data_IF_927012666983
#
_entry.id   IF_927012666983
#
_cell.length_a   1.000
_cell.length_b   1.000
_cell.length_c   1.000
_cell.angle_alpha   90.00
_cell.angle_beta   90.00
_cell.angle_gamma   90.00
#
_symmetry.space_group_name_H-M   'P 1'
#
loop_
_entity.id
_entity.type
_entity.pdbx_description
1 polymer ?
#
# COMPACT_ATOMS: atom_id res chain seq x y z
N UNK A 1 10.29 -15.49 -19.92
CA UNK A 1 9.06 -15.03 -19.18
C UNK A 1 9.31 -16.57 -17.93
N UNK A 2 8.94 -16.47 -16.66
CA UNK A 2 8.26 -17.42 -16.61
C UNK A 2 7.19 -18.14 -16.22
N UNK A 3 6.60 -19.40 -17.26
CA UNK A 3 5.29 -19.40 -17.48
C UNK A 3 4.68 -19.52 -15.84
N UNK A 4 4.90 -19.96 -14.73
CA UNK A 4 4.11 -19.96 -13.79
C UNK A 4 4.03 -18.46 -12.79
N UNK A 5 4.50 -17.95 -13.20
CA UNK A 5 4.35 -15.87 -12.71
C UNK A 5 3.21 -15.67 -13.80
N UNK A 6 3.37 -16.17 -14.79
CA UNK A 6 2.14 -15.65 -15.71
C UNK A 6 0.78 -16.14 -15.53
N UNK A 7 0.62 -16.80 -15.39
CA UNK A 7 -0.33 -18.03 -14.55
C UNK A 7 -0.62 -17.12 -13.21
N UNK A 8 -0.23 -16.69 -12.52
CA UNK A 8 -0.76 -16.04 -10.94
C UNK A 8 -0.97 -14.89 -11.38
N UNK A 9 -0.02 -14.16 -12.38
CA UNK A 9 -0.66 -12.58 -13.07
C UNK A 9 -2.41 -12.87 -13.55
N UNK A 10 -1.88 -13.66 -14.68
CA UNK A 10 -3.61 -13.86 -14.99
C UNK A 10 -4.63 -14.15 -13.78
N UNK A 11 -4.46 -14.84 -13.20
CA UNK A 11 -5.45 -15.04 -11.80
C UNK A 11 -5.69 -14.21 -11.26
N UNK A 12 -4.58 -12.79 -11.01
CA UNK A 12 -4.74 -11.72 -10.65
C UNK A 12 -5.70 -10.82 -11.34
N UNK A 13 -5.30 -10.86 -12.30
CA UNK A 13 -6.20 -10.17 -13.71
C UNK A 13 -7.95 -11.00 -14.03
N UNK A 14 -8.03 -11.96 -13.24
CA UNK A 14 -9.12 -12.64 -13.27
C UNK A 14 -9.85 -12.31 -12.13
N UNK A 15 -9.05 -12.09 -10.70
CA UNK A 15 -9.66 -11.87 -9.21
C UNK A 15 -10.19 -10.56 -9.09
N UNK A 16 -9.40 -9.50 -9.47
CA UNK A 16 -9.18 -8.33 -8.78
C UNK A 16 -10.51 -7.58 -9.15
N UNK A 17 -11.00 -7.64 -10.39
CA UNK A 17 -12.03 -6.74 -10.85
C UNK A 17 -13.16 -6.98 -9.58
N UNK A 18 -13.44 -8.10 -9.09
CA UNK A 18 -14.55 -8.93 -8.13
C UNK A 18 -13.77 -8.49 -6.65
N UNK A 19 -12.83 -8.19 -6.18
CA UNK A 19 -12.43 -7.52 -5.11
C UNK A 19 -12.82 -6.11 -4.49
N UNK A 20 -13.83 -6.39 -3.30
CA UNK A 20 -14.63 -5.45 -2.80
C UNK A 20 -14.06 -4.34 -2.35
N UNK A 21 -12.79 -5.20 -1.01
CA UNK A 21 -11.98 -4.28 -0.69
C UNK A 21 -11.10 -3.66 -1.22
N UNK A 22 -10.72 -2.55 -0.83
CA UNK A 22 -9.93 -1.51 -1.65
C UNK A 22 -8.27 -1.24 -1.08
N UNK A 23 -8.06 -1.77 0.54
CA UNK A 23 -6.92 -1.71 0.91
C UNK A 23 -6.03 -2.06 0.76
N UNK A 24 -4.50 -2.09 1.27
CA UNK A 24 -3.38 -2.19 1.13
C UNK A 24 -3.64 -4.40 0.77
N UNK A 25 -3.62 -4.70 2.39
CA UNK A 25 -3.23 -5.96 2.56
C UNK A 25 -3.80 -7.22 1.75
N UNK A 26 -4.98 -6.64 1.73
CA UNK A 26 -6.31 -7.87 1.24
C UNK A 26 -6.76 -7.29 -0.04
N UNK A 27 -6.49 -5.77 -0.47
CA UNK A 27 -7.80 -5.52 -1.30
C UNK A 27 -6.89 -5.20 -2.25
N UNK A 28 -7.73 -4.32 -3.82
CA UNK A 28 -7.01 -3.67 -5.20
C UNK A 28 -5.93 -3.27 -4.76
N UNK A 29 -5.49 -2.34 -3.68
CA UNK A 29 -4.11 -1.51 -4.14
C UNK A 29 -3.08 -2.50 -3.77
N UNK A 30 -3.10 -3.17 -3.12
CA UNK A 30 -2.13 -4.30 -2.99
C UNK A 30 -1.64 -4.67 -4.49
N UNK A 31 -2.97 -5.42 -4.67
CA UNK A 31 -2.90 -5.88 -6.55
C UNK A 31 -2.40 -5.01 -7.29
N UNK A 32 -2.69 -3.74 -7.08
CA UNK A 32 -2.53 -2.66 -8.69
C UNK A 32 -0.92 -2.43 -8.11
N UNK A 33 -0.29 -2.31 -7.05
CA UNK A 33 0.91 -2.19 -6.82
C UNK A 33 1.85 -3.18 -7.43
N UNK A 34 1.47 -4.54 -7.34
CA UNK A 34 1.62 -5.72 -7.89
C UNK A 34 2.03 -5.85 -9.49
N UNK A 35 0.59 -5.25 -9.95
CA UNK A 35 0.57 -5.37 -11.39
C UNK A 35 1.22 -4.18 -12.29
N UNK A 36 1.26 -3.22 -11.46
CA UNK A 36 2.30 -2.16 -12.02
C UNK A 36 4.13 -2.59 -12.05
N UNK A 37 4.45 -2.94 -10.82
CA UNK A 37 6.02 -3.55 -10.77
C UNK A 37 6.06 -4.29 -11.49
N UNK A 38 5.37 -5.40 -11.83
CA UNK A 38 5.17 -6.46 -12.98
C UNK A 38 5.23 -6.20 -14.45
N UNK A 39 4.33 -4.96 -14.62
CA UNK A 39 4.24 -4.35 -16.03
C UNK A 39 5.37 -3.71 -16.38
N UNK A 40 5.90 -3.04 -15.66
CA UNK A 40 7.05 -2.22 -15.56
C UNK A 40 8.22 -3.06 -15.90
N UNK A 41 8.28 -4.13 -15.36
CA UNK A 41 9.61 -5.08 -15.31
C UNK A 41 9.68 -5.81 -16.70
N UNK A 42 8.21 -6.25 -16.95
CA UNK A 42 8.17 -7.18 -18.62
C UNK A 42 7.20 -6.15 -19.71
N UNK A 43 7.52 -4.74 -19.57
CA UNK A 43 7.08 -3.77 -20.64
C UNK A 43 5.68 -4.25 -21.05
N UNK A 44 4.72 -4.69 -20.26
CA UNK A 44 3.14 -5.04 -20.95
C UNK A 44 2.87 -3.75 -20.55
N UNK A 45 2.53 -3.21 -21.55
CA UNK A 45 1.58 -2.41 -21.57
C UNK A 45 -0.04 -2.28 -21.27
N UNK A 46 -0.51 -3.56 -22.00
CA UNK A 46 -1.94 -4.20 -21.34
C UNK A 46 -2.28 -4.07 -19.99
N UNK A 47 -1.10 -4.69 -19.42
CA UNK A 47 -1.25 -4.89 -17.66
C UNK A 47 -1.23 -3.67 -17.16
N UNK A 48 0.12 -2.85 -17.41
CA UNK A 48 -0.25 -1.26 -16.66
C UNK A 48 -1.78 -0.38 -17.11
N UNK A 49 -2.16 -0.48 -18.36
CA UNK A 49 -3.31 0.04 -18.53
C UNK A 49 -4.56 -0.78 -17.84
N UNK A 50 -4.60 -1.68 -17.38
CA UNK A 50 -5.41 -2.91 -16.68
C UNK A 50 -5.50 -2.37 -14.96
N UNK A 51 -3.88 -2.28 -14.44
CA UNK A 51 -3.90 -1.63 -13.12
C UNK A 51 -3.80 -0.26 -12.89
N UNK A 52 -4.06 0.33 -13.86
CA UNK A 52 -4.45 1.81 -13.90
C UNK A 52 -5.76 1.90 -13.89
N UNK A 53 -6.88 0.90 -14.40
CA UNK A 53 -8.41 1.29 -14.00
C UNK A 53 -8.82 0.92 -12.50
N UNK A 54 -7.96 -0.17 -12.59
CA UNK A 54 -8.17 -0.55 -11.03
C UNK A 54 -7.58 0.27 -9.96
N UNK A 55 -6.94 1.21 -9.97
CA UNK A 55 -5.94 2.16 -9.26
C UNK A 55 -6.98 3.55 -9.95
N UNK A 56 -7.92 3.57 -10.86
CA UNK A 56 -9.25 4.66 -10.77
C UNK A 56 -10.17 3.95 -9.98
N UNK A 57 -10.41 2.91 -9.74
CA UNK A 57 -11.37 2.32 -8.93
C UNK A 57 -11.43 2.57 -7.72
N UNK A 58 -10.44 2.23 -7.25
CA UNK A 58 -9.90 2.76 -5.90
C UNK A 58 -10.31 4.21 -5.74
N UNK A 59 -9.63 5.27 -6.22
CA UNK A 59 -10.00 6.82 -6.16
C UNK A 59 -11.81 6.82 -6.20
N UNK A 60 -12.24 6.26 -6.58
CA UNK A 60 -14.02 6.57 -6.82
C UNK A 60 -14.49 6.11 -5.47
N UNK A 61 -13.89 5.17 -5.14
CA UNK A 61 -14.51 4.09 -3.75
C UNK A 61 -14.18 4.55 -2.79
N UNK A 62 -12.71 5.68 -2.61
CA UNK A 62 -12.26 6.21 -0.98
C UNK A 62 -13.00 7.37 -0.50
N UNK A 63 -13.24 6.76 0.82
CA UNK A 63 -14.29 8.03 1.24
C UNK A 63 -13.92 8.29 3.06
N UNK A 64 -13.88 9.51 3.69
CA UNK A 64 -13.61 9.72 4.75
C UNK A 64 -14.26 8.96 6.21
N UNK A 65 -15.15 8.04 5.60
CA UNK A 65 -15.65 7.18 6.85
C UNK A 65 -14.65 5.80 7.05
N UNK A 66 -14.41 5.63 6.08
CA UNK A 66 -12.86 4.12 5.86
C UNK A 66 -12.14 4.68 7.35
N UNK A 67 -11.77 3.34 7.70
CA UNK A 67 -10.80 2.82 8.63
C UNK A 67 -8.94 4.16 8.59
N UNK A 68 -8.91 4.35 9.03
CA UNK A 68 -7.20 5.46 8.77
C UNK A 68 -6.17 4.23 8.83
N UNK A 69 -5.88 3.02 9.32
CA UNK A 69 -5.17 1.94 9.28
C UNK A 69 -4.69 1.16 7.71
N UNK A 70 -3.81 0.71 7.90
CA UNK A 70 -2.59 0.24 6.83
C UNK A 70 -3.32 -1.00 5.89
N UNK A 71 -4.02 -1.00 6.63
CA UNK A 71 -4.94 -3.09 6.10
C UNK A 71 -6.18 -2.72 5.36
N UNK A 72 -6.94 -1.94 5.67
CA UNK A 72 -8.07 -1.80 5.27
C UNK A 72 -8.87 -0.07 4.96
N UNK A 73 -7.84 0.51 5.28
CA UNK A 73 -7.92 2.22 5.45
C UNK A 73 -6.83 2.69 4.46
N UNK A 74 -7.38 4.24 5.16
CA UNK A 74 -6.64 5.44 4.48
C UNK A 74 -4.89 5.40 4.06
N UNK A 75 -4.43 5.22 5.35
CA UNK A 75 -3.42 4.77 5.36
C UNK A 75 -2.58 4.04 4.12
N UNK A 76 -3.16 2.65 4.21
CA UNK A 76 -2.94 1.95 3.21
C UNK A 76 -3.01 2.03 1.89
N UNK A 77 -3.99 2.97 1.93
CA UNK A 77 -4.01 3.54 0.06
C UNK A 77 -3.37 4.36 0.02
N UNK A 78 -3.14 5.58 0.65
CA UNK A 78 -1.82 6.43 0.48
C UNK A 78 -0.08 6.08 0.57
N UNK A 79 -0.26 4.80 1.24
CA UNK A 79 1.15 4.20 1.24
C UNK A 79 0.93 3.27 -0.18
N UNK A 80 0.08 2.95 -0.69
CA UNK A 80 0.50 2.03 -1.73
C UNK A 80 0.52 3.45 -3.11
N UNK A 81 -0.19 4.50 -2.86
CA UNK A 81 0.21 5.19 -4.47
C UNK A 81 1.43 5.96 -4.16
N UNK A 82 2.07 6.20 -2.67
CA UNK A 82 3.12 6.71 -2.66
C UNK A 82 4.23 5.87 -3.01
N UNK A 83 4.38 4.65 -3.13
CA UNK A 83 5.14 3.72 -3.57
C UNK A 83 4.66 3.49 -4.77
N UNK A 84 4.22 3.45 -5.33
CA UNK A 84 3.99 3.53 -7.34
C UNK A 84 4.40 4.47 -7.44
N UNK A 85 4.24 6.11 -7.12
CA UNK A 85 5.45 7.16 -7.20
C UNK A 85 6.82 7.11 -6.92
N UNK A 86 7.19 6.88 -5.86
CA UNK A 86 8.32 6.52 -5.74
C UNK A 86 9.14 5.29 -6.76
N UNK A 87 8.84 4.50 -6.84
CA UNK A 87 9.34 3.45 -8.25
C UNK A 87 9.02 3.63 -9.50
N UNK A 88 8.35 5.62 -9.76
CA UNK A 88 8.28 5.89 -10.84
C UNK A 88 7.27 4.86 -11.91
N UNK A 89 6.11 4.58 -10.97
CA UNK A 89 5.46 3.61 -11.23
C UNK A 89 4.55 4.40 -11.96
N UNK A 90 4.09 5.30 -11.45
CA UNK A 90 2.89 6.41 -11.80
C UNK A 90 3.39 7.85 -11.20
N UNK A 91 3.27 8.84 -12.71
CA UNK A 91 3.77 10.13 -12.44
C UNK A 91 2.01 10.97 -11.75
N UNK A 92 2.68 11.84 -10.25
CA UNK A 92 1.24 12.07 -9.99
C UNK A 92 1.82 13.13 -8.93
N UNK A 93 1.24 14.21 -8.83
CA UNK A 93 1.15 15.30 -7.79
C UNK A 93 0.75 14.76 -6.51
N UNK A 94 1.35 14.11 -5.62
CA UNK A 94 1.29 13.11 -4.90
C UNK A 94 0.38 14.27 -3.34
N UNK A 95 0.54 15.51 -2.94
CA UNK A 95 0.21 16.14 -2.20
C UNK A 95 -1.41 16.68 -2.99
N UNK A 96 -1.47 16.54 -3.94
CA UNK A 96 -3.11 17.12 -4.80
C UNK A 96 -4.02 16.00 -4.71
N UNK A 97 -3.09 14.22 -4.76
CA UNK A 97 -3.77 13.18 -5.12
C UNK A 97 -4.03 12.93 -3.59
N UNK A 98 -3.10 12.86 -3.00
CA UNK A 98 -3.41 12.27 -1.46
C UNK A 98 -3.99 13.39 -0.31
N UNK A 99 -4.51 14.49 -0.54
CA UNK A 99 -5.01 15.72 0.37
C UNK A 99 -6.01 15.39 0.91
N UNK A 100 -6.76 14.78 0.47
CA UNK A 100 -8.56 14.58 1.41
C UNK A 100 -7.50 13.31 2.49
N UNK A 101 -6.90 12.32 2.02
CA UNK A 101 -6.36 11.15 2.97
C UNK A 101 -5.61 11.51 4.11
N UNK A 102 -4.46 12.63 3.82
CA UNK A 102 -3.35 13.02 4.56
C UNK A 102 -4.37 14.38 5.81
N UNK A 103 -5.17 14.57 5.35
CA UNK A 103 -6.24 15.62 6.45
C UNK A 103 -6.65 14.82 7.31
N UNK A 104 -7.67 13.72 6.70
CA UNK A 104 -8.64 12.72 7.23
C UNK A 104 -7.76 12.11 8.34
N UNK A 105 -6.40 11.59 8.04
CA UNK A 105 -5.34 11.18 9.05
C UNK A 105 -5.24 12.08 10.34
N UNK A 106 -5.00 13.12 9.92
CA UNK A 106 -4.71 14.30 10.71
C UNK A 106 -5.60 14.63 12.00
N UNK A 107 -6.88 14.40 11.44
CA UNK A 107 -8.22 14.78 11.98
C UNK A 107 -8.00 13.53 13.83
N UNK A 108 -7.39 12.75 13.52
CA UNK A 108 -7.41 12.08 14.58
C UNK A 108 -6.04 12.65 15.76
N UNK A 109 -6.78 12.48 16.90
CA UNK A 109 -5.34 13.03 18.05
C UNK A 109 -4.88 12.12 18.28
N UNK A 110 -3.39 12.27 17.91
CA UNK A 110 -2.48 10.85 18.23
C UNK A 110 -2.10 10.73 19.61
N UNK A 111 -2.47 11.91 20.94
CA UNK A 111 -2.17 11.10 22.30
C UNK A 111 -3.42 10.70 22.76
N UNK A 112 -4.55 10.26 21.88
CA UNK A 112 -5.42 9.23 22.30
C UNK A 112 -5.01 7.91 21.36
N UNK A 113 -4.40 7.84 20.72
CA UNK A 113 -4.22 6.35 20.11
C UNK A 113 -3.78 5.22 21.37
N UNK A 114 -4.95 4.13 21.16
CA UNK A 114 -4.65 3.18 22.00
C UNK A 114 -4.37 1.92 20.89
N UNK A 115 -4.32 1.64 19.77
CA UNK A 115 -3.59 0.82 19.18
C UNK A 115 -2.04 1.20 18.08
N UNK A 116 -1.28 1.01 18.34
CA UNK A 116 -0.18 0.99 17.71
C UNK A 116 0.72 -0.31 16.78
N UNK A 117 -0.65 -1.15 16.36
CA UNK A 117 -0.43 -1.96 15.68
C UNK A 117 0.62 -1.35 13.93
N UNK A 118 1.04 -1.89 13.28
CA UNK A 118 1.06 -1.71 11.75
C UNK A 118 0.05 -1.67 11.45
N UNK A 119 -0.68 -2.94 11.27
CA UNK A 119 -1.99 -3.38 10.98
C UNK A 119 -3.16 -1.96 10.76
N UNK A 120 -3.59 -1.53 11.67
CA UNK A 120 -4.65 -0.96 12.21
C UNK A 120 -4.70 0.28 12.75
N UNK A 121 -3.40 0.48 13.75
CA UNK A 121 -2.88 1.39 14.51
C UNK A 121 -1.71 2.59 14.07
N UNK A 122 -1.01 3.37 15.15
CA UNK A 122 -0.34 4.45 14.58
C UNK A 122 0.62 3.84 13.99
N UNK A 123 1.44 2.70 14.24
CA UNK A 123 2.33 2.03 13.61
C UNK A 123 2.15 2.10 11.86
N UNK A 124 1.08 1.75 11.69
CA UNK A 124 0.97 1.76 9.85
C UNK A 124 0.55 3.25 9.48
N UNK A 125 0.09 3.90 10.09
CA UNK A 125 -0.34 6.02 9.58
C UNK A 125 1.57 6.18 9.79
N UNK A 126 2.50 6.08 10.71
CA UNK A 126 3.56 6.09 10.86
C UNK A 126 4.42 5.78 10.06
N UNK A 127 4.51 4.52 9.30
CA UNK A 127 5.08 3.85 7.95
C UNK A 127 4.40 4.52 6.82
N UNK A 128 3.29 5.35 6.67
CA UNK A 128 2.75 5.87 5.74
C UNK A 128 3.31 7.28 5.69
N UNK A 129 3.31 7.68 6.65
CA UNK A 129 4.16 9.45 6.42
C UNK A 129 5.65 9.71 6.30
N UNK A 130 6.24 8.18 7.20
CA UNK A 130 7.45 8.11 6.48
C UNK A 130 8.37 7.84 5.29
N UNK A 131 6.97 7.26 4.45
CA UNK A 131 7.37 7.37 3.14
C UNK A 131 6.97 8.17 2.72
N UNK A 132 5.97 8.63 3.02
CA UNK A 132 5.30 10.11 2.31
C UNK A 132 6.39 11.53 2.27
N UNK A 133 7.10 11.49 3.37
CA UNK A 133 8.46 12.17 3.52
C UNK A 133 9.77 11.48 3.33
N UNK A 134 10.02 10.65 2.35
CA UNK A 134 11.16 9.71 1.91
C UNK A 134 11.03 10.65 0.50
N UNK A 135 9.20 10.63 -0.10
CA UNK A 135 9.10 10.46 -1.76
C UNK A 135 9.48 11.93 -1.73
N UNK A 136 9.07 13.00 -0.98
CA UNK A 136 8.35 14.30 -1.24
C UNK A 136 9.19 15.35 -0.74
N UNK A 137 10.11 14.75 0.08
CA UNK A 137 11.33 15.44 0.92
C UNK A 137 10.51 16.32 1.43
N UNK A 138 11.09 17.72 2.02
CA UNK A 138 10.22 18.87 2.59
C UNK A 138 8.65 19.47 2.28
N UNK A 139 8.34 18.83 1.41
CA UNK A 139 6.65 19.95 1.01
C UNK A 139 5.48 19.07 1.50
N UNK A 140 5.78 18.74 2.82
CA UNK A 140 4.70 17.62 2.99
C UNK A 140 3.63 18.81 3.57
N UNK A 141 2.51 18.63 3.13
CA UNK A 141 1.10 18.92 3.89
C UNK A 141 0.53 18.30 5.16
N UNK A 142 1.63 17.34 5.93
CA UNK A 142 1.18 17.29 7.12
C UNK A 142 1.80 18.35 8.27
N UNK A 143 1.14 18.22 9.58
CA UNK A 143 1.31 19.30 10.14
C UNK A 143 2.47 18.56 11.05
N UNK A 144 3.59 19.66 11.43
CA UNK A 144 4.91 19.54 12.07
C UNK A 144 4.55 18.79 13.14
N UNK A 145 3.23 19.60 14.09
CA UNK A 145 2.95 19.56 15.61
C UNK A 145 2.55 18.04 15.60
N UNK A 146 1.36 17.50 14.59
CA UNK A 146 0.59 16.18 14.38
C UNK A 146 1.83 14.79 14.30
N UNK A 147 2.74 15.46 13.42
CA UNK A 147 3.86 14.24 13.20
C UNK A 147 4.44 14.23 14.41
N UNK A 148 5.22 15.52 14.90
CA UNK A 148 6.03 15.83 16.48
C UNK A 148 4.89 14.72 17.65
N UNK A 149 3.72 14.90 18.00
CA UNK A 149 3.14 14.11 18.95
C UNK A 149 2.85 12.76 18.82
N UNK A 150 2.44 12.45 17.12
CA UNK A 150 2.36 10.85 16.02
C UNK A 150 3.91 10.15 16.96
N UNK A 151 4.49 10.73 16.48
CA UNK A 151 6.20 10.01 17.01
C UNK A 151 6.39 9.84 18.73
N UNK A 152 5.97 10.84 19.30
CA UNK A 152 5.73 11.09 20.64
C UNK A 152 5.47 9.51 21.66
N UNK A 153 4.05 9.56 20.73
CA UNK A 153 3.01 8.90 21.76
C UNK A 153 3.05 7.54 21.26
N UNK A 154 3.95 7.22 20.20
CA UNK A 154 4.66 5.68 19.43
C UNK A 154 6.05 5.25 20.29
N UNK A 155 7.00 6.16 20.38
CA UNK A 155 8.40 6.28 20.65
C UNK A 155 8.96 4.93 21.48
N UNK A 156 7.69 4.79 22.51
CA UNK A 156 8.16 3.38 23.46
C UNK A 156 7.65 2.13 22.84
N UNK A 157 6.96 2.23 22.06
CA UNK A 157 5.71 1.22 21.27
C UNK A 157 5.80 0.94 20.17
N UNK A 158 7.14 1.57 19.19
CA UNK A 158 6.87 1.41 17.83
C UNK A 158 8.60 1.57 17.12
N UNK A 159 8.45 0.98 16.43
CA UNK A 159 10.37 0.97 16.34
C UNK A 159 10.32 2.78 15.90
N UNK A 160 11.42 3.35 16.64
CA UNK A 160 12.01 4.61 16.41
C UNK A 160 12.21 5.22 14.50
N UNK A 161 12.28 4.13 14.03
CA UNK A 161 12.57 4.55 12.36
C UNK A 161 11.62 3.53 11.87
N UNK A 162 10.90 3.50 11.25
CA UNK A 162 10.17 1.97 10.98
C UNK A 162 10.86 2.16 9.39
N UNK A 163 11.33 1.06 8.86
CA UNK A 163 11.58 0.54 8.16
C UNK A 163 10.36 0.43 6.65
N UNK A 164 10.50 1.39 5.74
CA UNK A 164 9.77 1.67 4.80
C UNK A 164 9.10 0.29 3.72
N UNK A 165 9.64 -0.34 4.03
CA UNK A 165 9.53 -1.89 3.47
C UNK A 165 8.49 -2.79 3.92
N UNK A 166 7.47 -2.44 3.68
CA UNK A 166 6.27 -3.31 3.85
C UNK A 166 6.17 -4.78 3.35
N UNK A 167 6.74 -5.21 2.66
CA UNK A 167 7.43 -6.42 2.50
C UNK A 167 8.54 -7.59 3.18
N UNK A 168 9.13 -6.68 3.52
CA UNK A 168 10.04 -6.83 4.89
C UNK A 168 9.12 -6.66 5.80
N UNK A 169 9.01 -5.53 6.40
CA UNK A 169 7.53 -6.07 7.71
C UNK A 169 6.69 -7.06 7.56
N UNK A 170 6.13 -7.79 6.43
CA UNK A 170 4.89 -8.56 6.69
C UNK A 170 5.68 -9.64 6.20
N UNK A 171 7.06 -9.73 5.89
CA UNK A 171 8.04 -11.12 6.38
C UNK A 171 7.25 -12.39 5.70
N UNK A 172 6.32 -12.67 4.97
CA UNK A 172 5.77 -13.88 4.63
C UNK A 172 6.21 -14.85 4.08
N UNK A 173 5.91 -16.19 4.16
CA UNK A 173 7.10 -17.31 3.43
C UNK A 173 6.31 -17.12 1.95
N UNK A 174 7.23 -17.44 0.74
CA UNK A 174 6.42 -17.48 -0.55
C UNK A 174 5.93 -18.89 -0.45
N UNK A 175 4.92 -18.85 -0.94
CA UNK A 175 4.16 -20.61 -0.92
C UNK A 175 4.72 -21.13 -2.31
N UNK A 176 4.47 -22.33 -2.80
CA UNK A 176 4.47 -22.90 -4.17
C UNK A 176 4.36 -21.94 -5.52
N UNK A 177 4.35 -21.99 -6.64
CA UNK A 177 4.08 -21.21 -7.76
C UNK A 177 2.66 -22.01 -8.12
N UNK A 178 2.96 -23.27 -7.58
CA UNK A 178 1.62 -24.23 -7.87
C UNK A 178 0.06 -24.14 -7.44
N UNK A 179 0.69 -23.40 -6.68
CA UNK A 179 -0.73 -23.39 -5.41
C UNK A 179 -1.23 -22.24 -5.07
N UNK A 180 -0.96 -21.19 -5.72
CA UNK A 180 -1.76 -19.54 -5.94
C UNK A 180 -2.99 -19.75 -6.20
N UNK A 181 -3.76 -20.58 -6.98
CA UNK A 181 -5.71 -20.52 -6.45
C UNK A 181 -5.98 -20.92 -5.62
N UNK A 182 -5.41 -21.46 -4.00
CA UNK A 182 -5.61 -21.53 -3.15
C UNK A 182 -5.58 -20.16 -2.11
N UNK A 183 -4.73 -19.34 -2.94
CA UNK A 183 -3.95 -18.35 -1.98
C UNK A 183 -4.61 -16.87 -2.15
N UNK A 184 -4.90 -16.21 -0.85
CA UNK A 184 -5.43 -14.59 -0.78
C UNK A 184 -5.03 -14.08 -2.19
N UNK A 185 -5.82 -12.75 -2.68
CA UNK A 185 -4.81 -12.29 -3.97
C UNK A 185 -3.84 -11.14 -3.93
N UNK A 186 -4.16 -10.83 -2.11
CA UNK A 186 -3.77 -9.42 -1.69
C UNK A 186 -1.81 -9.61 -1.01
N UNK A 187 -1.53 -8.38 -0.68
CA UNK A 187 0.05 -8.71 -0.09
C UNK A 187 0.57 -9.28 0.68
N UNK A 188 -0.73 -10.01 1.96
CA UNK A 188 -0.66 -10.51 3.13
C UNK A 188 -0.50 -11.58 2.68
N UNK A 189 0.61 -12.37 2.35
CA UNK A 189 1.00 -13.78 1.89
C UNK A 189 0.36 -14.59 0.98
N UNK A 190 -0.60 -13.39 0.07
CA UNK A 190 -1.32 -13.55 -1.17
C UNK A 190 -0.57 -13.71 -2.65
N UNK A 191 -1.12 -13.94 -3.88
CA UNK A 191 -0.76 -13.50 -5.48
C UNK A 191 0.34 -12.48 -5.29
N UNK A 192 -0.60 -11.38 -4.92
CA UNK A 192 0.21 -9.92 -4.93
C UNK A 192 1.62 -10.04 -4.37
N UNK A 193 1.51 -10.32 -3.18
CA UNK A 193 2.88 -10.25 -2.28
C UNK A 193 3.57 -11.62 -2.94
N UNK A 194 3.54 -12.23 -3.36
CA UNK A 194 3.92 -13.49 -4.15
C UNK A 194 5.39 -12.62 -5.29
N UNK A 195 4.72 -12.08 -6.08
CA UNK A 195 5.02 -11.40 -7.69
C UNK A 195 5.63 -10.26 -7.05
N UNK A 196 4.85 -9.06 -5.97
CA UNK A 196 6.08 -8.01 -5.47
C UNK A 196 7.51 -8.25 -4.68
N UNK A 197 7.32 -9.81 -3.93
CA UNK A 197 8.15 -9.33 -3.11
C UNK A 197 9.23 -10.63 -4.51
N UNK A 198 9.31 -11.33 -5.70
CA UNK A 198 10.47 -11.54 -6.89
C UNK A 198 10.63 -10.26 -7.35
N UNK A 199 9.85 -9.43 -7.74
CA UNK A 199 10.53 -8.41 -8.42
C UNK A 199 11.29 -7.21 -7.71
N UNK A 200 10.97 -6.83 -6.37
CA UNK A 200 11.68 -5.74 -5.35
C UNK A 200 12.39 -6.50 -4.69
N UNK A 201 12.96 -8.07 -4.86
CA UNK A 201 14.09 -7.98 -3.97
C UNK A 201 15.53 -8.39 -5.14
#
# INVERSE_FOLDING_TARGET
>A
MNTEYRKIVDYLLLKSPYIHDIGLFHGKMGVVVSLYAYANKYQDQLLEDFAWDLLQQIYENVHTDMPIGMEYGLAGIGYGTTLLSKLGLVECDLNSVLADVDAKIMERDPRRVSDYSVRTGAGGVLLYLSLRQETSGTLLTFDNLYMAELKSAAADKVMQNPDTDILGILNKPLFAACDYIEKPVGIDGGSAYYILKDILS
#
